data_IF_209770005639
#
_entry.id   IF_209770005639
#
_cell.length_a   1.000
_cell.length_b   1.000
_cell.length_c   1.000
_cell.angle_alpha   90.00
_cell.angle_beta   90.00
_cell.angle_gamma   90.00
#
_symmetry.space_group_name_H-M   'P 1'
#
loop_
_entity.id
_entity.type
_entity.pdbx_description
1 polymer ?
#
# COMPACT_ATOMS: atom_id res chain seq x y z
N UNK A 1 -12.10 7.36 -10.29
CA UNK A 1 -12.73 7.94 -9.45
C UNK A 1 -12.29 8.29 -8.26
N UNK A 2 -12.30 9.72 -7.46
CA UNK A 2 -11.56 9.71 -6.03
C UNK A 2 -12.91 8.89 -5.01
N UNK A 3 -12.30 7.89 -3.69
CA UNK A 3 -13.19 7.30 -2.95
C UNK A 3 -12.67 8.19 -1.55
N UNK A 4 -13.56 7.56 -0.60
CA UNK A 4 -13.39 8.56 0.55
C UNK A 4 -12.91 7.36 1.33
N UNK A 5 -11.98 7.89 2.08
CA UNK A 5 -10.73 7.51 3.22
C UNK A 5 -11.16 6.71 4.29
N UNK A 6 -11.61 5.76 4.43
CA UNK A 6 -12.01 5.42 5.67
C UNK A 6 -11.70 5.18 7.09
N UNK A 7 -11.72 4.83 7.79
CA UNK A 7 -10.98 5.24 9.69
C UNK A 7 -11.62 4.57 10.33
N UNK A 8 -11.27 3.84 11.61
CA UNK A 8 -10.67 2.59 12.12
C UNK A 8 -10.11 1.90 11.75
N UNK A 9 -10.21 1.00 13.19
CA UNK A 9 -9.50 -0.95 12.97
C UNK A 9 -10.51 -2.08 12.19
N UNK A 10 -11.80 -1.60 12.22
CA UNK A 10 -12.22 -2.29 11.41
C UNK A 10 -11.83 -2.79 9.95
N UNK A 11 -11.51 -1.74 9.49
CA UNK A 11 -10.84 -2.01 7.87
C UNK A 11 -9.43 -2.77 7.36
N UNK A 12 -8.75 -3.17 8.80
CA UNK A 12 -7.84 -4.01 8.79
C UNK A 12 -8.03 -4.87 9.78
N UNK A 13 -9.28 -4.91 9.66
CA UNK A 13 -9.64 -6.63 10.81
C UNK A 13 -9.49 -7.82 9.95
N UNK A 14 -9.46 -7.59 8.26
CA UNK A 14 -9.46 -9.12 7.48
C UNK A 14 -7.71 -8.86 6.45
N UNK A 15 -7.00 -10.43 6.27
CA UNK A 15 -6.17 -10.06 5.03
C UNK A 15 -6.83 -10.01 3.71
N UNK A 16 -6.42 -9.20 3.00
CA UNK A 16 -6.94 -8.47 1.53
C UNK A 16 -7.02 -10.15 0.76
N UNK A 17 -7.87 -10.22 0.21
CA UNK A 17 -8.05 -11.43 -1.01
C UNK A 17 -7.47 -10.74 -2.21
N UNK A 18 -6.53 -12.02 -2.86
CA UNK A 18 -5.66 -11.62 -4.06
C UNK A 18 -6.66 -10.76 -5.58
N UNK A 19 -6.23 -9.59 -5.59
CA UNK A 19 -7.19 -9.08 -7.02
C UNK A 19 -6.83 -10.25 -8.23
N UNK A 20 -7.69 -9.81 -9.14
CA UNK A 20 -8.11 -10.14 -10.42
C UNK A 20 -8.00 -8.94 -11.23
N UNK A 21 -8.19 -9.03 -12.57
CA UNK A 21 -8.34 -8.03 -13.81
C UNK A 21 -9.66 -7.35 -14.30
N UNK A 22 -10.58 -7.96 -13.21
CA UNK A 22 -12.23 -7.70 -12.64
C UNK A 22 -11.81 -6.33 -11.74
N UNK A 23 -10.52 -6.67 -10.78
CA UNK A 23 -10.58 -5.22 -10.00
C UNK A 23 -9.52 -4.14 -10.78
N UNK A 24 -9.75 -3.83 -11.47
CA UNK A 24 -9.26 -3.17 -12.79
C UNK A 24 -9.10 -1.05 -11.85
N UNK A 25 -10.60 -0.88 -12.44
CA UNK A 25 -11.51 -0.19 -11.75
C UNK A 25 -11.33 0.22 -10.06
N UNK A 26 -10.93 -1.12 -9.03
CA UNK A 26 -10.28 -0.33 -8.05
C UNK A 26 -9.18 0.01 -8.30
N UNK A 27 -8.13 -0.52 -8.68
CA UNK A 27 -7.07 0.18 -8.99
C UNK A 27 -6.71 1.81 -9.57
N UNK A 28 -7.76 2.23 -10.86
CA UNK A 28 -7.60 3.32 -10.57
C UNK A 28 -8.29 4.31 -9.40
N UNK A 29 -9.66 3.44 -8.95
CA UNK A 29 -9.81 4.48 -8.02
C UNK A 29 -9.05 4.75 -7.02
N UNK A 30 -8.04 4.26 -6.60
CA UNK A 30 -7.44 3.98 -5.92
C UNK A 30 -6.35 5.33 -6.22
N UNK A 31 -5.53 4.95 -7.45
CA UNK A 31 -4.88 5.62 -7.58
C UNK A 31 -5.29 7.08 -7.53
N UNK A 32 -6.52 7.84 -8.33
CA UNK A 32 -7.35 8.79 -8.02
C UNK A 32 -6.76 9.30 -6.84
N UNK A 33 -7.50 8.45 -5.47
CA UNK A 33 -7.64 8.84 -4.37
C UNK A 33 -6.41 9.62 -3.73
N UNK A 34 -5.61 8.61 -4.19
CA UNK A 34 -4.34 9.24 -3.67
C UNK A 34 -3.07 10.40 -4.29
N UNK A 35 -3.74 10.66 -5.41
CA UNK A 35 -3.28 11.83 -6.25
C UNK A 35 -4.16 13.20 -5.68
N UNK A 36 -5.72 12.87 -5.20
CA UNK A 36 -6.28 13.71 -4.66
C UNK A 36 -6.12 13.86 -3.46
N UNK A 37 -5.30 13.09 -2.54
CA UNK A 37 -5.02 12.99 -0.96
C UNK A 37 -3.39 13.59 -0.80
N UNK A 38 -2.45 13.24 -2.06
CA UNK A 38 -0.89 13.51 -1.87
C UNK A 38 -0.43 14.53 -0.95
N UNK A 39 -0.73 15.88 -0.54
CA UNK A 39 -0.34 16.38 0.10
C UNK A 39 -0.16 15.94 1.56
N UNK A 40 -1.36 15.06 1.89
CA UNK A 40 -1.58 14.58 3.16
C UNK A 40 -0.88 12.94 3.41
N UNK A 41 -0.50 12.21 2.04
CA UNK A 41 -0.70 10.89 2.20
C UNK A 41 0.35 10.00 0.53
N UNK A 42 1.27 9.40 1.19
CA UNK A 42 2.14 9.02 0.15
C UNK A 42 2.04 7.42 -0.24
N UNK A 43 1.17 6.89 0.32
CA UNK A 43 0.73 5.24 -0.19
C UNK A 43 -0.51 5.18 0.33
N UNK A 44 -1.48 4.00 -0.04
CA UNK A 44 -2.71 3.68 0.23
C UNK A 44 -3.29 1.85 0.13
N UNK A 45 -3.40 1.45 0.77
CA UNK A 45 -4.23 0.45 0.70
C UNK A 45 -5.73 0.05 -0.24
N UNK A 46 -6.05 -0.75 -0.58
CA UNK A 46 -7.63 -0.59 -1.10
C UNK A 46 -8.49 -0.93 -0.03
N UNK A 47 -8.68 -1.60 1.44
CA UNK A 47 -8.98 -1.90 2.00
C UNK A 47 -9.31 -0.16 2.81
N UNK A 48 -8.91 0.98 2.67
CA UNK A 48 -8.88 2.12 2.65
C UNK A 48 -9.68 3.20 2.19
N UNK A 49 -10.29 2.23 1.12
CA UNK A 49 -11.44 3.00 0.59
C UNK A 49 -12.44 1.64 0.32
N UNK A 50 -12.52 0.66 1.54
CA UNK A 50 -13.09 0.02 1.53
C UNK A 50 -13.37 -1.65 0.52
N UNK A 51 -12.00 -1.65 -0.12
CA UNK A 51 -11.89 -3.01 -0.81
C UNK A 51 -11.11 -3.56 0.20
N UNK A 52 -11.68 -5.14 -0.18
CA UNK A 52 -10.53 -5.96 0.48
C UNK A 52 -9.78 -6.94 -0.37
N UNK A 53 -8.67 -5.97 -1.70
CA UNK A 53 -8.04 -6.65 -2.32
C UNK A 53 -6.72 -6.39 -2.24
N UNK A 54 -5.97 -7.05 -2.47
CA UNK A 54 -4.34 -6.77 -2.10
C UNK A 54 -4.09 -5.80 -3.65
N UNK A 55 -3.85 -4.76 -3.15
CA UNK A 55 -3.94 -3.58 -4.29
C UNK A 55 -3.36 -2.49 -2.90
N UNK A 56 -1.92 -2.10 -3.74
CA UNK A 56 -1.78 -0.71 -3.04
C UNK A 56 -1.33 0.25 -4.03
N UNK A 57 -1.06 0.91 -3.63
CA UNK A 57 -0.11 2.67 -4.38
C UNK A 57 0.39 3.30 -3.57
N UNK A 58 1.73 3.86 -4.71
CA UNK A 58 2.40 4.12 -3.78
C UNK A 58 2.85 5.54 -4.48
N UNK A 59 3.06 6.82 -3.72
CA UNK A 59 3.69 7.78 -4.58
C UNK A 59 4.91 8.27 -4.22
N UNK A 60 5.87 8.26 -4.96
CA UNK A 60 7.28 8.41 -5.54
C UNK A 60 7.66 9.66 -6.33
N UNK A 61 7.66 10.76 -5.46
CA UNK A 61 7.80 11.92 -6.09
C UNK A 61 6.86 12.37 -6.74
N UNK A 62 6.93 13.02 -8.29
CA UNK A 62 5.86 13.26 -8.63
C UNK A 62 5.22 11.85 -9.60
N UNK A 63 5.32 11.30 -9.47
CA UNK A 63 5.03 9.52 -9.95
C UNK A 63 3.97 8.92 -8.63
N UNK A 64 2.50 8.45 -9.26
CA UNK A 64 1.98 7.76 -8.48
C UNK A 64 1.95 6.07 -9.18
N UNK A 65 2.38 4.79 -8.20
CA UNK A 65 2.09 3.41 -9.35
C UNK A 65 1.59 2.52 -8.22
N UNK A 66 0.79 1.64 -8.47
CA UNK A 66 0.23 1.15 -8.42
C UNK A 66 0.90 -0.78 -8.08
N UNK A 67 0.75 -1.57 -7.10
CA UNK A 67 1.10 -2.62 -6.73
C UNK A 67 0.04 -3.66 -6.57
N UNK A 68 -0.03 -4.74 -7.56
CA UNK A 68 -1.22 -5.49 -7.23
C UNK A 68 -0.66 -7.10 -6.85
N UNK A 69 -1.57 -7.36 -5.80
CA UNK A 69 -0.96 -8.79 -5.06
C UNK A 69 0.57 -8.60 -4.91
N UNK A 70 1.06 -7.36 -3.97
CA UNK A 70 2.55 -7.45 -3.76
C UNK A 70 2.95 -8.90 -2.83
N UNK A 71 4.39 -8.66 -3.31
CA UNK A 71 4.72 -9.50 -2.38
C UNK A 71 6.50 -9.12 -1.71
N UNK A 72 7.06 -9.40 -0.43
CA UNK A 72 8.23 -8.83 -0.49
C UNK A 72 8.79 -10.36 -0.77
N UNK A 73 10.06 -10.11 -1.60
CA UNK A 73 11.05 -11.16 -1.57
C UNK A 73 11.79 -11.31 -0.84
N UNK A 74 12.87 -10.32 -0.76
CA UNK A 74 13.53 -10.11 -0.19
C UNK A 74 13.64 -8.74 0.93
N UNK A 75 14.21 -8.29 2.31
CA UNK A 75 14.43 -7.37 2.58
C UNK A 75 15.94 -7.53 3.69
N UNK A 76 16.31 -6.26 4.02
CA UNK A 76 17.85 -6.15 4.67
C UNK A 76 17.56 -4.60 5.23
N UNK A 77 18.52 -4.50 6.17
CA UNK A 77 18.63 -3.31 6.74
C UNK A 77 17.69 -3.15 7.81
N UNK A 78 17.36 -3.61 8.66
CA UNK A 78 16.40 -3.55 9.71
C UNK A 78 16.44 -2.43 10.54
N UNK A 79 15.22 -1.67 11.08
CA UNK A 79 15.48 -0.43 11.96
C UNK A 79 14.23 -0.03 12.23
N UNK A 80 14.21 0.93 13.41
CA UNK A 80 12.63 1.04 14.06
C UNK A 80 12.53 2.43 13.97
N UNK A 81 10.89 2.30 13.28
CA UNK A 81 10.50 4.13 13.29
C UNK A 81 9.22 3.96 13.87
N UNK A 82 8.34 5.27 13.64
CA UNK A 82 7.23 5.35 13.65
C UNK A 82 6.43 5.68 12.63
N UNK A 83 4.81 5.29 12.49
CA UNK A 83 4.61 5.68 11.60
C UNK A 83 3.14 5.63 11.37
N UNK A 84 2.02 6.95 10.83
CA UNK A 84 0.82 6.80 11.21
C UNK A 84 0.47 6.56 9.69
N UNK A 85 -1.04 6.32 9.83
CA UNK A 85 -2.16 6.01 8.66
C UNK A 85 -2.95 7.09 8.58
N UNK A 86 -3.44 7.34 7.34
CA UNK A 86 -5.23 8.14 7.76
C UNK A 86 -6.09 7.50 8.18
N UNK A 87 -6.42 6.43 8.27
CA UNK A 87 -7.46 5.38 8.71
C UNK A 87 -7.51 5.32 10.02
N UNK A 88 -6.58 5.37 10.56
CA UNK A 88 -6.12 5.16 12.25
C UNK A 88 -5.35 6.69 13.04
N UNK A 89 -5.90 6.73 13.82
CA UNK A 89 -5.18 8.13 15.04
C UNK A 89 -4.03 7.39 15.38
N UNK A 90 -3.22 8.68 15.73
CA UNK A 90 -1.67 8.56 16.60
C UNK A 90 -0.56 8.38 15.18
N UNK A 91 0.43 7.84 15.86
CA UNK A 91 1.52 7.01 15.69
C UNK A 91 1.83 5.96 16.05
N UNK A 92 2.47 4.74 15.21
CA UNK A 92 3.00 3.10 16.08
C UNK A 92 3.93 3.06 15.87
N UNK A 93 4.96 2.54 16.81
CA UNK A 93 5.93 1.66 16.49
C UNK A 93 5.90 0.59 15.47
N UNK A 94 7.27 0.71 14.30
CA UNK A 94 7.02 -0.41 13.74
C UNK A 94 8.73 -0.72 13.28
N UNK A 95 8.50 -2.05 12.94
CA UNK A 95 10.08 -2.08 12.06
C UNK A 95 9.94 -2.39 10.86
N UNK A 96 10.81 -1.69 10.42
CA UNK A 96 10.83 -1.65 8.77
C UNK A 96 12.33 -1.98 8.38
N UNK A 97 12.46 -2.10 6.87
CA UNK A 97 13.77 -2.54 5.76
C UNK A 97 14.47 -1.43 5.23
N UNK A 98 15.57 -1.00 5.33
CA UNK A 98 15.87 -0.15 3.90
C UNK A 98 15.86 -0.53 3.16
N UNK A 99 16.14 -1.62 2.29
CA UNK A 99 16.21 -2.14 1.02
C UNK A 99 14.78 -3.56 1.41
N UNK A 100 14.03 -3.74 0.58
CA UNK A 100 13.14 -4.82 -0.06
C UNK A 100 13.16 -4.94 -1.63
N UNK A 101 12.88 -6.19 -1.85
CA UNK A 101 12.79 -6.93 -3.61
C UNK A 101 11.05 -6.64 -3.36
N UNK A 102 10.14 -6.71 -4.22
CA UNK A 102 9.15 -6.63 -4.28
C UNK A 102 8.35 -7.33 -5.54
N UNK A 103 7.73 -8.41 -5.31
CA UNK A 103 6.90 -9.30 -6.80
C UNK A 103 5.88 -8.80 -6.84
N UNK A 104 5.40 -8.11 -7.95
CA UNK A 104 3.24 -7.67 -7.98
C UNK A 104 3.19 -7.77 -9.93
N UNK A 105 2.14 -6.82 -9.79
CA UNK A 105 1.44 -7.14 -10.91
C UNK A 105 1.20 -5.57 -11.27
N UNK A 106 1.30 -5.12 -12.34
CA UNK A 106 1.26 -3.43 -12.35
C UNK A 106 -0.16 -3.05 -12.56
N UNK A 107 -0.74 -1.81 -12.58
CA UNK A 107 -2.04 -1.44 -13.50
C UNK A 107 -2.70 -2.14 -14.87
N UNK A 108 -1.65 -2.59 -15.25
CA UNK A 108 -2.09 -3.71 -16.56
C UNK A 108 -2.12 -5.47 -16.09
N UNK A 109 -1.96 -5.20 -14.76
CA UNK A 109 -1.71 -6.70 -14.39
C UNK A 109 -0.89 -7.28 -15.27
N UNK A 110 0.17 -7.16 -14.99
CA UNK A 110 1.65 -8.08 -15.81
C UNK A 110 2.56 -7.86 -15.17
N UNK A 111 3.16 -9.20 -14.45
CA UNK A 111 4.09 -9.36 -13.73
C UNK A 111 5.18 -8.37 -13.85
N UNK A 112 5.59 -7.72 -12.66
CA UNK A 112 6.75 -7.10 -12.64
C UNK A 112 7.69 -7.68 -11.15
N UNK A 113 8.90 -7.08 -11.37
CA UNK A 113 9.56 -7.42 -9.92
C UNK A 113 10.75 -6.07 -9.85
N UNK A 114 10.99 -5.43 -8.87
CA UNK A 114 11.51 -3.99 -7.94
C UNK A 114 12.27 -4.33 -6.97
N UNK A 115 13.23 -3.57 -7.00
CA UNK A 115 14.09 -2.90 -5.70
C UNK A 115 13.47 -1.70 -5.16
N UNK A 116 13.58 -1.76 -4.23
CA UNK A 116 12.89 -0.24 -3.66
C UNK A 116 14.09 -0.04 -2.63
N UNK A 117 14.29 0.97 -2.11
CA UNK A 117 15.16 1.68 -0.53
C UNK A 117 14.40 2.91 0.29
N UNK A 118 15.21 3.13 1.23
CA UNK A 118 14.67 4.57 1.51
C UNK A 118 12.95 4.74 2.12
N UNK A 119 12.29 5.83 1.51
CA UNK A 119 11.65 6.73 1.92
C UNK A 119 10.06 5.28 1.21
N UNK A 120 10.91 5.06 -0.37
CA UNK A 120 9.70 4.69 -1.11
C UNK A 120 9.28 2.96 -0.24
N UNK A 121 10.77 2.39 -0.22
CA UNK A 121 10.64 0.90 0.32
C UNK A 121 9.77 1.24 1.59
N UNK A 122 9.84 2.05 2.44
CA UNK A 122 8.98 2.34 4.17
C UNK A 122 7.52 2.65 3.93
N UNK A 123 7.09 2.95 2.70
CA UNK A 123 6.45 3.15 2.20
C UNK A 123 5.06 2.04 1.54
N UNK A 124 5.97 1.35 0.85
CA UNK A 124 5.16 -0.17 0.65
C UNK A 124 5.49 -1.16 1.65
N UNK A 125 6.52 -1.27 2.64
CA UNK A 125 6.17 -2.40 3.30
C UNK A 125 5.04 -1.80 4.64
N UNK A 126 4.68 -0.59 4.50
CA UNK A 126 3.50 -0.03 5.34
C UNK A 126 2.16 -0.06 4.91
N UNK A 127 2.37 -0.09 3.53
CA UNK A 127 0.83 -0.50 2.80
C UNK A 127 0.74 -1.85 2.85
N UNK A 128 1.32 -2.87 2.65
CA UNK A 128 1.65 -3.83 2.23
C UNK A 128 1.09 -4.65 3.82
N UNK A 129 1.72 -4.02 4.72
CA UNK A 129 1.05 -4.46 6.18
C UNK A 129 -0.23 -4.23 6.37
N UNK A 130 -0.39 -3.39 6.15
CA UNK A 130 -2.21 -3.31 5.89
C UNK A 130 -2.89 -4.16 5.42
N UNK A 131 -2.62 -4.58 4.19
CA UNK A 131 -3.37 -5.62 3.47
C UNK A 131 -3.14 -7.37 3.69
N UNK A 132 -2.17 -7.42 4.64
CA UNK A 132 -1.93 -8.53 5.53
C UNK A 132 -2.28 -8.83 6.69
N UNK A 133 -2.83 -7.88 7.26
CA UNK A 133 -2.77 -7.70 8.54
C UNK A 133 -4.06 -8.62 8.79
N UNK A 134 -4.25 -9.13 9.76
CA UNK A 134 -5.28 -10.17 10.61
C UNK A 134 -5.97 -9.89 11.65
N UNK A 135 -7.23 -9.43 12.42
CA UNK A 135 -6.99 -9.11 12.88
C UNK A 135 -6.89 -10.04 14.45
#
# INVERSE_FOLDING_TARGET
MIKNILKGKHIFSRKAKPATEADKQVVTDLIDTLRANREICVGMAANMIGVNKSIIVVSAGPFQFAMVNPVITKKSGEYKTEEGCLSLDGVRPCIRYEEIEVDYLDSNFKPQHGKYSGFTAQIIQHDECDIIRTS
#
